data_IF_386012627899
#
_entry.id   IF_386012627899
#
_cell.length_a   1.000
_cell.length_b   1.000
_cell.length_c   1.000
_cell.angle_alpha   90.00
_cell.angle_beta   90.00
_cell.angle_gamma   90.00
#
_symmetry.space_group_name_H-M   'P 1'
#
loop_
_entity.id
_entity.type
_entity.pdbx_description
1 polymer ?
#
# COMPACT_ATOMS: atom_id res chain seq x y z
N UNK A 1 -11.02 -0.51 -11.52
CA UNK A 1 -9.80 -0.48 -11.92
C UNK A 1 -9.42 0.81 -12.50
N UNK A 2 -9.09 1.22 -11.45
CA UNK A 2 -8.66 2.85 -11.76
C UNK A 2 -7.00 2.90 -11.83
N UNK A 3 -6.53 2.16 -11.09
CA UNK A 3 -4.59 2.18 -11.64
C UNK A 3 -4.50 1.52 -12.74
N UNK A 4 -5.23 0.17 -13.17
CA UNK A 4 -5.40 -0.56 -14.64
C UNK A 4 -5.24 0.62 -15.68
N UNK A 5 -6.36 1.51 -15.81
CA UNK A 5 -7.11 2.16 -16.59
C UNK A 5 -6.18 4.35 -16.74
N UNK A 6 -5.26 4.05 -16.10
CA UNK A 6 -4.63 5.60 -15.76
C UNK A 6 -3.13 5.01 -16.02
N UNK A 7 -2.38 6.40 -16.08
CA UNK A 7 -1.02 6.31 -16.39
C UNK A 7 -0.40 7.05 -15.42
N UNK A 8 1.14 6.75 -15.17
CA UNK A 8 1.51 7.34 -13.57
C UNK A 8 2.09 8.72 -14.49
N UNK A 9 2.11 9.91 -13.41
CA UNK A 9 2.45 10.96 -14.03
C UNK A 9 3.76 11.24 -13.83
N UNK A 10 4.49 10.87 -13.03
CA UNK A 10 5.85 10.82 -12.93
C UNK A 10 6.63 9.60 -13.91
N UNK A 11 7.64 9.70 -14.43
CA UNK A 11 8.63 8.65 -15.00
C UNK A 11 8.98 7.09 -13.72
N UNK A 12 9.17 7.50 -12.54
CA UNK A 12 9.51 6.92 -11.29
C UNK A 12 8.55 7.47 -10.18
N UNK A 13 7.92 7.21 -10.10
CA UNK A 13 7.20 7.60 -8.62
C UNK A 13 7.64 6.60 -7.66
N UNK A 14 7.98 7.43 -6.66
CA UNK A 14 8.11 6.23 -5.33
C UNK A 14 6.97 6.23 -4.26
N UNK A 15 6.79 4.95 -4.13
CA UNK A 15 5.19 4.79 -3.38
C UNK A 15 5.36 4.15 -2.33
N UNK A 16 4.95 4.23 -1.30
CA UNK A 16 4.98 3.64 -0.15
C UNK A 16 3.17 2.93 0.82
N UNK A 17 3.39 1.63 0.56
CA UNK A 17 1.97 0.87 0.70
C UNK A 17 2.28 0.24 2.27
N UNK A 18 1.16 0.84 3.06
CA UNK A 18 1.24 0.08 4.69
C UNK A 18 -0.24 -0.57 4.69
N UNK A 19 0.19 -1.83 5.47
CA UNK A 19 -1.02 -2.67 5.92
C UNK A 19 -0.84 -3.37 6.90
N UNK A 20 -1.94 -3.27 8.07
CA UNK A 20 -1.79 -4.21 9.61
C UNK A 20 -1.91 -5.53 8.86
N UNK A 21 -1.35 -6.47 10.02
CA UNK A 21 -1.46 -7.76 9.57
C UNK A 21 -3.07 -8.05 10.09
N UNK A 22 -3.31 -7.83 11.25
CA UNK A 22 -5.09 -7.91 11.27
C UNK A 22 -5.80 -7.64 10.38
N UNK A 23 -5.52 -6.84 9.30
CA UNK A 23 -6.68 -5.88 8.56
C UNK A 23 -7.45 -7.04 7.51
N UNK A 24 -6.60 -7.66 7.09
CA UNK A 24 -6.53 -8.95 6.09
C UNK A 24 -7.48 -10.44 7.03
N UNK A 25 -7.12 -10.17 8.59
CA UNK A 25 -7.94 -11.13 8.92
C UNK A 25 -9.69 -10.72 10.13
N UNK A 26 -9.65 -10.08 9.51
CA UNK A 26 -10.93 -9.67 10.06
C UNK A 26 -12.17 -10.02 8.86
N UNK A 27 -13.48 -10.41 10.30
CA UNK A 27 -14.42 -11.19 9.70
C UNK A 27 -15.43 -10.32 8.44
N UNK A 28 -15.09 -8.86 8.26
CA UNK A 28 -15.77 -8.43 7.32
C UNK A 28 -15.00 -8.74 5.77
N UNK A 29 -16.04 -9.10 4.57
CA UNK A 29 -15.28 -10.14 3.94
C UNK A 29 -14.46 -8.22 3.21
N UNK A 30 -14.89 -7.62 2.55
CA UNK A 30 -13.98 -6.60 2.14
C UNK A 30 -12.74 -6.05 2.82
N UNK A 31 -12.68 -6.20 4.24
CA UNK A 31 -11.40 -6.31 4.62
C UNK A 31 -10.46 -7.30 4.68
N UNK A 32 -11.13 -8.85 4.25
CA UNK A 32 -10.42 -10.01 4.17
C UNK A 32 -9.34 -9.81 2.93
N UNK A 33 -10.28 -9.28 2.01
CA UNK A 33 -9.55 -9.04 0.87
C UNK A 33 -8.26 -8.25 0.50
N UNK A 34 -8.26 -7.17 1.64
CA UNK A 34 -7.50 -6.06 1.38
C UNK A 34 -5.85 -6.45 1.04
N UNK A 35 -5.43 -7.44 1.58
CA UNK A 35 -3.67 -7.36 1.31
C UNK A 35 -3.84 -8.18 0.33
N UNK A 36 -4.77 -8.73 -0.42
CA UNK A 36 -5.06 -9.37 -2.24
C UNK A 36 -4.99 -8.25 -2.72
N UNK A 37 -5.89 -7.36 -2.54
CA UNK A 37 -6.29 -6.55 -3.42
C UNK A 37 -5.16 -5.21 -3.45
N UNK A 38 -4.35 -4.79 -2.47
CA UNK A 38 -2.57 -4.44 -2.10
C UNK A 38 -2.05 -4.78 -2.87
N UNK A 39 -1.58 -6.21 -2.86
CA UNK A 39 -0.89 -6.73 -3.58
C UNK A 39 -1.13 -6.75 -5.19
N UNK A 40 -1.97 -6.51 -5.98
CA UNK A 40 -2.93 -6.59 -7.30
C UNK A 40 -2.77 -5.00 -7.31
N UNK A 41 -2.72 -3.75 -6.98
CA UNK A 41 -2.06 -2.87 -6.86
C UNK A 41 -0.60 -2.86 -6.80
N UNK A 42 0.00 -3.09 -5.80
CA UNK A 42 1.38 -3.13 -5.94
C UNK A 42 2.42 -3.48 -7.09
N UNK A 43 1.62 -4.76 -7.66
CA UNK A 43 2.01 -5.29 -8.98
C UNK A 43 1.71 -4.29 -10.12
N UNK A 44 0.47 -3.98 -10.23
CA UNK A 44 0.61 -2.99 -11.12
C UNK A 44 0.91 -1.66 -11.35
N UNK A 45 1.59 -0.75 -10.30
CA UNK A 45 2.44 0.15 -10.00
C UNK A 45 3.86 -0.37 -10.99
N UNK A 46 4.42 -1.70 -9.86
CA UNK A 46 5.23 -1.63 -10.62
C UNK A 46 5.81 -1.98 -12.10
N UNK A 47 4.90 -2.41 -12.97
CA UNK A 47 4.56 -2.99 -14.17
C UNK A 47 4.34 -1.43 -14.57
N UNK A 48 3.70 -0.45 -14.20
CA UNK A 48 4.07 0.71 -14.62
C UNK A 48 5.05 1.54 -14.51
N UNK A 49 5.99 0.94 -13.73
CA UNK A 49 7.42 1.74 -13.74
C UNK A 49 7.14 2.59 -12.47
N UNK A 50 6.72 2.23 -11.51
CA UNK A 50 6.77 2.80 -9.85
C UNK A 50 7.64 2.01 -9.61
N UNK A 51 8.15 2.82 -7.92
CA UNK A 51 9.27 1.95 -7.18
C UNK A 51 8.55 2.07 -6.21
N UNK A 52 8.16 0.57 -5.73
CA UNK A 52 6.92 0.49 -4.92
C UNK A 52 7.50 -0.58 -3.79
N UNK A 53 7.12 0.48 -2.17
CA UNK A 53 7.73 -0.07 -1.23
C UNK A 53 6.28 -0.44 -0.52
N UNK A 54 6.26 -2.28 -0.25
CA UNK A 54 5.46 -2.51 0.55
C UNK A 54 5.59 -2.86 2.24
N UNK A 55 4.90 -2.37 3.03
CA UNK A 55 5.55 -2.63 4.52
C UNK A 55 4.22 -3.20 5.13
N UNK A 56 4.06 -4.25 5.91
CA UNK A 56 3.23 -4.88 6.70
C UNK A 56 3.74 -4.38 8.22
N UNK A 57 2.58 -4.04 9.14
CA UNK A 57 2.71 -3.37 10.02
C UNK A 57 1.82 -4.27 11.24
N UNK A 58 2.58 -4.98 12.31
CA UNK A 58 1.60 -5.70 13.40
C UNK A 58 0.50 -4.66 13.98
N UNK A 59 -1.00 -5.25 14.39
CA UNK A 59 -1.72 -5.07 14.85
C UNK A 59 -2.84 -4.36 13.34
N UNK A 60 -3.79 -3.95 14.15
CA UNK A 60 -5.36 -3.52 12.87
C UNK A 60 -5.28 -2.11 12.41
N UNK A 61 -5.93 -2.04 11.43
CA UNK A 61 -6.22 -0.15 10.26
C UNK A 61 -6.00 0.61 11.39
N UNK A 62 -6.45 0.44 12.88
CA UNK A 62 -6.85 2.11 13.29
C UNK A 62 -4.95 2.41 14.08
N UNK A 63 -4.31 1.17 14.21
CA UNK A 63 -3.20 1.34 15.17
C UNK A 63 -1.89 2.12 14.45
N UNK A 64 -1.14 2.61 15.08
CA UNK A 64 0.17 3.14 15.02
C UNK A 64 0.22 4.50 13.56
N UNK A 65 -0.82 5.19 13.21
CA UNK A 65 -1.51 6.01 11.83
C UNK A 65 -0.03 7.14 12.04
N UNK A 66 0.16 7.51 12.91
CA UNK A 66 1.28 8.59 12.84
C UNK A 66 2.94 8.13 12.35
N UNK A 67 2.94 7.09 12.96
CA UNK A 67 4.72 6.03 13.25
C UNK A 67 4.26 5.18 11.61
N UNK A 68 3.44 4.81 10.90
CA UNK A 68 3.24 4.83 9.74
C UNK A 68 3.36 5.66 8.89
N UNK A 69 2.62 6.35 8.71
CA UNK A 69 3.17 7.78 8.22
C UNK A 69 4.42 8.58 8.08
N UNK A 70 5.10 8.73 8.99
CA UNK A 70 6.20 8.93 9.48
C UNK A 70 7.43 7.66 9.18
N UNK A 71 7.28 6.89 8.60
CA UNK A 71 7.85 5.60 8.00
C UNK A 71 7.92 5.58 6.44
N UNK A 72 6.75 6.12 5.77
CA UNK A 72 6.11 6.29 4.43
C UNK A 72 7.13 7.75 4.22
N UNK A 73 6.87 8.37 5.01
CA UNK A 73 7.85 9.96 4.94
C UNK A 73 9.34 9.36 4.78
N UNK A 74 9.99 8.97 5.56
CA UNK A 74 10.83 8.73 5.36
C UNK A 74 11.48 7.65 4.35
N UNK A 75 11.03 6.93 3.89
CA UNK A 75 11.46 6.21 3.11
C UNK A 75 11.44 6.84 1.36
N UNK A 76 10.41 7.64 1.98
CA UNK A 76 10.30 8.15 -0.29
C UNK A 76 11.01 9.79 0.00
N UNK A 77 12.18 9.71 0.85
CA UNK A 77 12.61 10.81 0.79
C UNK A 77 12.13 12.27 0.74
N UNK A 78 10.34 12.59 1.29
CA UNK A 78 10.16 14.06 1.13
C UNK A 78 10.32 14.72 2.69
#
# INVERSE_FOLDING_TARGET
DFVRNNSLKSSSPEVYLSLGECESVSRNARLAAVLDCTNAVKRLLEEKGANVFFEMNSGGHFEDEVERMMKGYSRIGL
#
